data_IF_868389045451
#
_entry.id   IF_868389045451
#
_cell.length_a   1.000
_cell.length_b   1.000
_cell.length_c   1.000
_cell.angle_alpha   90.00
_cell.angle_beta   90.00
_cell.angle_gamma   90.00
#
_symmetry.space_group_name_H-M   'P 1'
#
loop_
_entity.id
_entity.type
_entity.pdbx_description
1 polymer ?
#
# COMPACT_ATOMS: atom_id res chain seq x y z
N UNK A 1 -19.97 41.45 36.21
CA UNK A 1 -20.45 39.86 35.59
C UNK A 1 -20.62 39.50 34.74
N UNK A 2 -18.88 39.18 33.80
CA UNK A 2 -19.18 38.70 32.28
C UNK A 2 -19.47 37.28 32.03
N UNK A 3 -20.49 37.24 31.95
CA UNK A 3 -21.30 36.11 31.21
C UNK A 3 -20.73 35.19 30.46
N UNK A 4 -19.98 34.23 30.97
CA UNK A 4 -19.23 33.43 29.39
C UNK A 4 -20.24 32.19 28.78
N UNK A 5 -19.75 32.41 27.29
CA UNK A 5 -20.34 31.93 26.20
C UNK A 5 -20.12 30.27 26.64
N UNK A 6 -20.59 29.21 26.47
CA UNK A 6 -20.46 27.94 26.33
C UNK A 6 -19.58 27.41 25.27
N UNK A 7 -18.51 27.24 24.69
CA UNK A 7 -17.82 26.62 24.07
C UNK A 7 -18.11 25.24 23.54
N UNK A 8 -18.96 25.01 22.97
CA UNK A 8 -19.21 23.71 22.65
C UNK A 8 -18.44 22.82 21.59
N UNK A 9 -17.76 21.60 22.81
CA UNK A 9 -16.43 21.06 22.03
C UNK A 9 -16.61 20.05 21.21
N UNK A 10 -16.03 20.46 19.45
CA UNK A 10 -16.27 20.07 18.66
C UNK A 10 -15.52 18.40 18.76
N UNK A 11 -14.75 18.07 19.50
CA UNK A 11 -13.59 17.29 19.95
C UNK A 11 -15.23 15.95 20.32
N UNK A 12 -15.62 16.07 21.29
CA UNK A 12 -16.58 15.13 21.74
C UNK A 12 -17.80 15.00 21.35
N UNK A 13 -17.84 15.94 19.80
CA UNK A 13 -19.33 15.45 18.62
C UNK A 13 -18.57 14.28 18.05
N UNK A 14 -16.95 14.27 17.90
CA UNK A 14 -16.72 13.11 16.48
C UNK A 14 -16.52 11.76 17.40
N UNK A 15 -16.13 11.95 18.29
CA UNK A 15 -16.45 10.96 19.30
C UNK A 15 -17.81 9.64 19.74
N UNK A 16 -18.42 10.80 19.71
CA UNK A 16 -19.82 10.39 20.01
C UNK A 16 -20.34 9.58 18.37
N UNK A 17 -19.89 10.44 17.25
CA UNK A 17 -20.45 10.15 16.58
C UNK A 17 -19.93 8.33 15.83
N UNK A 18 -18.76 8.24 16.12
CA UNK A 18 -17.76 7.21 16.21
C UNK A 18 -18.53 5.84 16.80
N UNK A 19 -18.92 6.20 18.23
CA UNK A 19 -19.59 5.16 18.71
C UNK A 19 -20.80 5.20 18.57
N UNK A 20 -21.22 6.07 18.05
CA UNK A 20 -23.06 6.38 17.03
C UNK A 20 -22.99 4.43 16.35
N UNK A 21 -21.62 4.96 15.33
CA UNK A 21 -21.84 4.33 14.32
C UNK A 21 -21.47 2.94 14.08
N UNK A 22 -20.24 2.15 15.17
CA UNK A 22 -19.99 1.07 16.24
C UNK A 22 -21.20 0.10 16.82
N UNK A 23 -22.19 1.01 17.09
CA UNK A 23 -23.58 0.66 18.10
C UNK A 23 -24.15 0.41 17.26
N UNK A 24 -24.47 1.14 16.30
CA UNK A 24 -25.45 0.78 15.19
C UNK A 24 -25.03 -0.19 14.27
N UNK A 25 -23.79 -0.58 14.10
CA UNK A 25 -23.00 -1.25 13.25
C UNK A 25 -23.64 -3.13 14.16
N UNK A 26 -23.83 -2.65 15.67
CA UNK A 26 -24.22 -3.84 16.20
C UNK A 26 -25.12 -4.16 16.57
N UNK A 27 -26.37 -3.23 16.11
CA UNK A 27 -27.60 -3.31 16.08
C UNK A 27 -28.69 -3.43 14.98
N UNK A 28 -27.74 -2.90 13.74
CA UNK A 28 -28.88 -2.77 12.68
C UNK A 28 -28.29 -3.36 11.44
N UNK A 29 -28.90 -4.27 10.29
CA UNK A 29 -27.91 -4.82 9.05
C UNK A 29 -27.38 -3.67 8.26
N UNK A 30 -26.18 -3.86 8.00
CA UNK A 30 -25.55 -3.01 6.84
C UNK A 30 -26.54 -2.70 5.72
N UNK A 31 -27.37 -3.28 5.67
CA UNK A 31 -28.21 -2.41 4.90
C UNK A 31 -29.12 -1.62 5.17
N UNK A 32 -29.97 -1.55 6.74
CA UNK A 32 -30.64 -0.25 7.43
C UNK A 32 -29.35 0.76 7.10
N UNK A 33 -28.39 0.53 7.79
CA UNK A 33 -26.92 1.30 7.70
C UNK A 33 -26.86 2.11 6.62
N UNK A 34 -26.75 1.30 5.17
CA UNK A 34 -26.99 2.42 4.03
C UNK A 34 -28.42 3.01 3.37
N UNK A 35 -29.11 2.73 4.06
CA UNK A 35 -30.78 3.50 3.77
C UNK A 35 -30.69 4.42 4.80
N UNK A 36 -29.54 4.73 5.66
CA UNK A 36 -29.85 5.69 6.66
C UNK A 36 -28.65 6.75 6.53
N UNK A 37 -27.61 6.40 6.38
CA UNK A 37 -26.08 7.37 5.75
C UNK A 37 -26.37 8.26 5.06
N UNK A 38 -27.06 8.22 4.01
CA UNK A 38 -27.01 9.71 3.15
C UNK A 38 -27.73 10.89 3.69
N UNK A 39 -28.46 10.35 4.28
CA UNK A 39 -28.82 11.66 5.29
C UNK A 39 -27.86 12.59 6.12
N UNK A 40 -27.23 10.87 6.73
CA UNK A 40 -26.25 11.19 8.39
C UNK A 40 -24.84 12.35 7.59
N UNK A 41 -24.81 12.18 6.24
CA UNK A 41 -23.56 12.19 6.08
C UNK A 41 -23.94 14.01 5.12
N UNK A 42 -24.81 14.36 5.30
CA UNK A 42 -25.78 15.45 4.42
C UNK A 42 -24.77 16.68 5.41
N UNK A 43 -24.83 16.83 6.26
CA UNK A 43 -24.42 18.53 7.01
C UNK A 43 -23.13 18.06 6.95
N UNK A 44 -21.94 17.51 7.22
CA UNK A 44 -20.83 17.48 6.54
C UNK A 44 -20.26 17.45 5.04
N UNK A 45 -20.97 17.91 4.36
CA UNK A 45 -20.08 17.84 2.72
C UNK A 45 -20.59 19.10 2.34
N UNK A 46 -19.53 19.94 2.47
CA UNK A 46 -20.14 20.96 1.66
C UNK A 46 -19.83 21.77 1.06
N UNK A 47 -19.28 20.41 -0.43
CA UNK A 47 -19.74 20.71 -1.74
C UNK A 47 -21.49 20.58 -2.37
N UNK A 48 -21.54 20.83 -2.94
CA UNK A 48 -22.96 20.83 -4.03
C UNK A 48 -22.87 19.09 -4.76
N UNK A 49 -21.77 19.05 -5.28
CA UNK A 49 -20.94 18.48 -6.41
C UNK A 49 -20.73 16.90 -5.45
N UNK A 50 -20.26 17.54 -4.20
CA UNK A 50 -19.47 15.99 -3.68
C UNK A 50 -21.08 15.29 -3.09
N UNK A 51 -22.30 16.20 -2.44
CA UNK A 51 -23.58 15.61 -2.24
C UNK A 51 -23.84 14.82 -3.09
N UNK A 52 -24.04 15.59 -4.15
CA UNK A 52 -24.74 14.79 -5.73
C UNK A 52 -24.08 13.52 -6.04
N UNK A 53 -22.65 13.33 -6.14
CA UNK A 53 -21.74 12.18 -6.14
C UNK A 53 -22.05 11.34 -5.07
N UNK A 54 -22.23 11.92 -4.31
CA UNK A 54 -22.52 10.93 -2.63
C UNK A 54 -23.64 10.02 -2.58
N UNK A 55 -24.82 11.13 -2.83
CA UNK A 55 -25.94 10.14 -3.42
C UNK A 55 -26.51 9.29 -4.59
N UNK A 56 -25.83 10.02 -5.46
CA UNK A 56 -25.50 9.00 -7.03
C UNK A 56 -25.22 7.56 -6.43
N UNK A 57 -23.93 7.76 -5.66
CA UNK A 57 -23.01 6.49 -5.21
C UNK A 57 -24.16 5.61 -4.33
N UNK A 58 -24.99 6.22 -3.43
CA UNK A 58 -25.88 5.62 -2.53
C UNK A 58 -26.62 5.15 -2.84
N UNK A 59 -27.40 5.61 -3.82
CA UNK A 59 -28.61 5.10 -4.46
C UNK A 59 -28.55 4.38 -5.74
N UNK A 60 -27.20 4.32 -5.98
CA UNK A 60 -27.35 2.73 -6.80
C UNK A 60 -27.38 1.61 -6.39
N UNK A 61 -28.33 0.56 -7.19
CA UNK A 61 -28.84 -0.58 -7.00
C UNK A 61 -27.84 -1.67 -7.07
N UNK A 62 -26.90 -1.20 -7.31
CA UNK A 62 -26.16 -2.53 -7.08
C UNK A 62 -25.17 -3.01 -5.77
N UNK A 63 -25.14 -1.66 -5.63
CA UNK A 63 -24.83 -0.95 -4.25
C UNK A 63 -25.64 -1.95 -2.92
N UNK A 64 -27.11 -1.79 -3.01
CA UNK A 64 -27.87 -2.29 -2.18
C UNK A 64 -28.35 -3.69 -2.46
N UNK A 65 -28.27 -4.15 -3.53
CA UNK A 65 -28.25 -5.99 -3.90
C UNK A 65 -26.88 -6.31 -3.63
N UNK A 66 -25.72 -6.12 -3.33
CA UNK A 66 -24.77 -6.65 -2.99
C UNK A 66 -24.91 -6.63 -1.68
N UNK A 67 -24.90 -5.62 -0.53
CA UNK A 67 -24.73 -5.66 0.90
C UNK A 67 -26.21 -6.72 1.16
N UNK A 68 -27.53 -6.67 0.51
CA UNK A 68 -28.20 -7.94 0.99
C UNK A 68 -27.86 -9.32 0.65
N UNK A 69 -26.88 -9.51 -0.73
CA UNK A 69 -26.84 -10.72 -1.00
C UNK A 69 -25.09 -10.73 0.41
N UNK A 70 -24.93 -9.92 0.69
CA UNK A 70 -23.97 -10.22 2.39
C UNK A 70 -24.77 -10.38 2.92
N UNK A 71 -25.52 -9.67 3.36
CA UNK A 71 -26.34 -10.46 4.80
C UNK A 71 -26.86 -11.66 4.45
N UNK A 72 -27.35 -11.83 3.57
CA UNK A 72 -27.90 -13.41 3.05
C UNK A 72 -26.59 -14.36 3.35
N UNK A 73 -25.09 -13.93 2.65
CA UNK A 73 -24.55 -14.86 3.02
C UNK A 73 -24.01 -15.01 4.08
N UNK A 74 -23.92 -14.24 5.11
CA UNK A 74 -23.37 -14.41 6.21
C UNK A 74 -24.65 -15.26 6.97
N UNK A 75 -25.72 -15.20 7.07
CA UNK A 75 -26.81 -15.53 7.66
C UNK A 75 -26.52 -16.97 6.81
N UNK A 76 -26.34 -17.42 5.82
CA UNK A 76 -26.05 -18.96 5.29
C UNK A 76 -25.04 -19.50 5.45
N UNK A 77 -23.91 -18.48 6.08
CA UNK A 77 -22.39 -19.04 6.60
C UNK A 77 -22.77 -19.73 8.41
N UNK A 78 -23.35 -19.16 8.68
CA UNK A 78 -23.99 -18.95 10.50
C UNK A 78 -24.90 -20.33 10.26
N UNK A 79 -25.67 -21.18 9.16
CA UNK A 79 -26.65 -21.76 8.96
C UNK A 79 -26.26 -22.47 8.09
N UNK A 80 -25.28 -23.25 7.81
CA UNK A 80 -25.16 -23.80 6.86
C UNK A 80 -24.96 -25.78 6.98
N UNK A 81 -25.53 -26.28 6.16
CA UNK A 81 -26.01 -27.55 6.24
C UNK A 81 -24.71 -28.17 6.72
N UNK A 82 -24.36 -28.62 7.67
CA UNK A 82 -23.02 -30.00 7.69
C UNK A 82 -23.46 -30.98 7.22
N UNK A 83 -22.72 -31.66 6.49
CA UNK A 83 -22.82 -32.73 5.93
C UNK A 83 -22.74 -33.42 7.06
N UNK A 84 -23.72 -34.71 6.95
CA UNK A 84 -23.65 -36.14 7.74
C UNK A 84 -22.63 -36.83 7.56
N UNK A 85 -22.03 -36.83 6.71
CA UNK A 85 -20.74 -37.35 6.09
C UNK A 85 -20.68 -37.40 4.63
N UNK A 86 -19.02 -37.34 4.46
CA UNK A 86 -18.24 -36.75 3.76
C UNK A 86 -18.21 -37.89 2.37
N UNK A 87 -18.23 -39.11 2.70
CA UNK A 87 -18.10 -40.25 1.74
C UNK A 87 -19.37 -41.58 1.69
N UNK A 88 -20.45 -40.87 1.10
CA UNK A 88 -21.30 -41.40 1.59
C UNK A 88 -21.67 -42.07 0.06
N UNK A 89 -20.93 -41.64 -0.92
CA UNK A 89 -20.89 -42.43 -2.58
C UNK A 89 -19.66 -44.05 -2.36
N UNK A 90 -18.65 -43.83 -1.73
CA UNK A 90 -17.78 -44.98 -0.86
C UNK A 90 -18.52 -45.97 -0.38
N UNK A 91 -19.33 -45.28 0.88
CA UNK A 91 -20.05 -46.45 1.79
C UNK A 91 -20.68 -46.98 0.75
N UNK A 92 -21.21 -46.47 -0.15
CA UNK A 92 -22.45 -47.33 -0.88
C UNK A 92 -21.78 -48.29 -2.00
N UNK A 93 -20.76 -47.74 -2.43
CA UNK A 93 -19.73 -48.83 -3.35
C UNK A 93 -19.68 -49.98 -2.13
N UNK A 94 -18.63 -49.83 -1.18
CA UNK A 94 -18.46 -51.06 -0.22
C UNK A 94 -19.52 -52.22 -0.22
N UNK A 95 -20.52 -50.73 0.71
CA UNK A 95 -21.59 -52.05 0.48
C UNK A 95 -22.20 -52.83 -0.48
N UNK A 96 -21.74 -51.86 -1.32
CA UNK A 96 -22.62 -52.91 -2.90
C UNK A 96 -21.01 -54.19 -3.26
N UNK A 97 -20.30 -53.60 -2.84
CA UNK A 97 -19.08 -55.09 -2.94
C UNK A 97 -19.51 -56.25 -1.59
N UNK A 98 -19.49 -55.72 -0.94
CA UNK A 98 -19.73 -56.84 0.57
C UNK A 98 -21.15 -57.80 0.17
N UNK A 99 -21.75 -56.89 -0.25
CA UNK A 99 -23.23 -57.76 -0.60
C UNK A 99 -23.29 -58.71 -1.53
N UNK A 100 -22.40 -58.19 -2.53
CA UNK A 100 -22.61 -58.95 -4.15
C UNK A 100 -22.50 -60.38 -3.60
N UNK A 101 -21.07 -60.72 -2.72
CA UNK A 101 -21.02 -61.96 -1.86
C UNK A 101 -21.70 -62.98 -0.79
N UNK A 102 -22.84 -62.47 -0.82
CA UNK A 102 -24.22 -62.60 0.27
C UNK A 102 -24.68 -63.38 -0.55
N UNK A 103 -25.69 -64.60 0.03
CA UNK A 103 -26.74 -64.79 -0.46
C UNK A 103 -28.04 -64.38 -0.60
N UNK A 104 -28.73 -64.85 -1.84
CA UNK A 104 -29.62 -63.88 -2.60
C UNK A 104 -31.03 -63.77 -1.78
N UNK A 105 -31.11 -62.77 -1.15
CA UNK A 105 -32.22 -62.22 -0.28
C UNK A 105 -32.94 -61.18 -0.93
N UNK A 106 -34.33 -61.31 -1.52
CA UNK A 106 -34.91 -60.21 -2.36
C UNK A 106 -34.86 -59.05 -2.32
N UNK A 107 -34.54 -58.67 -0.63
CA UNK A 107 -34.24 -57.38 -0.44
C UNK A 107 -32.78 -56.66 -0.99
N UNK A 108 -31.76 -57.79 -1.03
CA UNK A 108 -30.33 -57.28 -0.90
C UNK A 108 -30.27 -57.21 -2.23
N UNK A 109 -31.36 -57.91 -3.32
CA UNK A 109 -31.12 -57.73 -4.91
C UNK A 109 -31.65 -56.31 -5.40
N UNK A 110 -32.95 -56.33 -4.57
CA UNK A 110 -33.92 -54.49 -4.67
C UNK A 110 -32.31 -53.30 -4.32
N UNK A 111 -31.95 -53.56 -3.24
CA UNK A 111 -31.00 -52.59 -3.25
C UNK A 111 -29.44 -52.26 -3.59
N UNK A 112 -28.78 -54.06 -4.42
CA UNK A 112 -28.01 -53.86 -5.35
C UNK A 112 -28.54 -52.76 -6.72
N UNK A 113 -29.95 -53.30 -6.79
CA UNK A 113 -30.28 -52.63 -8.21
C UNK A 113 -30.71 -51.15 -7.93
N UNK A 114 -31.40 -50.34 -6.74
CA UNK A 114 -31.16 -49.42 -6.31
C UNK A 114 -29.73 -48.34 -6.66
N UNK A 115 -28.61 -48.99 -5.49
CA UNK A 115 -27.43 -48.69 -5.94
C UNK A 115 -26.64 -48.61 -7.08
N UNK A 116 -27.10 -49.27 -8.38
CA UNK A 116 -26.45 -49.42 -8.96
C UNK A 116 -26.97 -48.56 -10.42
N UNK A 117 -28.53 -47.41 -9.84
CA UNK A 117 -28.88 -46.66 -10.81
C UNK A 117 -28.11 -45.79 -11.53
N UNK A 118 -27.37 -44.81 -11.99
CA UNK A 118 -26.62 -43.64 -12.36
C UNK A 118 -27.31 -43.42 -11.51
N UNK A 119 -28.59 -42.42 -11.45
CA UNK A 119 -28.91 -41.10 -11.32
C UNK A 119 -28.19 -41.19 -9.39
N UNK A 120 -28.38 -42.24 -8.49
CA UNK A 120 -28.17 -42.37 -7.25
C UNK A 120 -26.58 -42.43 -7.61
N UNK A 121 -25.63 -43.37 -8.26
CA UNK A 121 -24.08 -42.66 -8.03
C UNK A 121 -23.98 -41.17 -8.26
N UNK A 122 -24.42 -40.45 -9.13
CA UNK A 122 -24.07 -39.54 -9.45
C UNK A 122 -24.53 -38.48 -8.15
N UNK A 123 -25.65 -38.45 -7.79
CA UNK A 123 -26.04 -38.23 -6.49
C UNK A 123 -25.05 -37.97 -5.39
N UNK A 124 -24.91 -39.35 -5.53
CA UNK A 124 -23.76 -39.46 -4.26
C UNK A 124 -22.62 -39.00 -4.63
N UNK A 125 -22.05 -38.87 -5.87
CA UNK A 125 -20.49 -38.54 -6.01
C UNK A 125 -20.54 -36.81 -5.73
N UNK A 126 -21.80 -36.08 -6.39
CA UNK A 126 -21.96 -34.62 -6.09
C UNK A 126 -22.08 -34.41 -4.28
N UNK A 127 -23.15 -35.21 -3.95
CA UNK A 127 -23.11 -35.02 -2.01
C UNK A 127 -21.64 -35.01 -1.53
N UNK A 128 -20.68 -35.98 -1.91
CA UNK A 128 -19.49 -36.20 -1.37
C UNK A 128 -18.91 -35.28 -2.08
N UNK A 129 -18.46 -34.66 -2.70
CA UNK A 129 -17.69 -33.48 -3.39
C UNK A 129 -18.31 -31.70 -3.34
N UNK A 130 -19.57 -31.76 -2.52
CA UNK A 130 -20.41 -31.02 -2.17
C UNK A 130 -19.73 -30.73 -0.46
N UNK A 131 -19.71 -32.08 -0.01
CA UNK A 131 -19.79 -32.01 1.79
C UNK A 131 -18.05 -31.92 1.82
N UNK A 132 -17.26 -32.42 0.79
CA UNK A 132 -15.17 -32.21 0.95
C UNK A 132 -15.47 -30.74 0.78
N UNK A 133 -15.95 -30.00 -0.05
CA UNK A 133 -16.11 -28.69 -0.47
C UNK A 133 -15.18 -28.45 -1.75
N UNK A 134 -14.77 -30.16 -2.55
CA UNK A 134 -14.00 -29.73 -3.94
C UNK A 134 -14.67 -29.02 -4.75
N UNK A 135 -15.53 -28.61 -4.68
CA UNK A 135 -15.85 -27.27 -5.51
C UNK A 135 -14.82 -26.30 -5.83
N UNK A 136 -14.17 -25.72 -5.29
CA UNK A 136 -13.26 -24.79 -5.27
C UNK A 136 -12.28 -25.15 -6.25
N UNK A 137 -11.80 -24.38 -7.29
CA UNK A 137 -10.25 -25.04 -8.10
C UNK A 137 -8.98 -24.79 -6.72
N UNK A 138 -8.79 -26.28 -6.79
CA UNK A 138 -7.57 -26.24 -6.18
C UNK A 138 -6.33 -25.97 -6.83
N UNK A 139 -5.93 -25.23 -5.96
CA UNK A 139 -4.60 -24.57 -6.99
C UNK A 139 -3.73 -25.79 -6.60
N UNK A 140 -2.42 -25.56 -7.57
CA UNK A 140 -1.37 -27.00 -7.73
C UNK A 140 -0.86 -26.74 -6.62
N UNK A 141 -0.15 -27.76 -6.22
CA UNK A 141 0.02 -27.94 -4.62
C UNK A 141 2.09 -27.60 -5.12
N UNK A 142 2.06 -26.87 -4.37
CA UNK A 142 3.55 -25.73 -4.65
C UNK A 142 4.43 -26.75 -4.49
N UNK A 143 5.49 -26.41 -5.56
CA UNK A 143 6.93 -27.62 -5.18
C UNK A 143 7.40 -27.47 -4.19
N UNK A 144 8.15 -28.69 -4.00
CA UNK A 144 8.56 -29.09 -2.90
C UNK A 144 9.96 -28.37 -2.75
N UNK A 145 10.33 -27.72 -3.65
CA UNK A 145 11.77 -27.03 -3.85
C UNK A 145 11.77 -25.37 -3.84
N UNK A 146 9.99 -24.92 -3.72
CA UNK A 146 10.20 -23.38 -2.63
C UNK A 146 11.26 -22.91 -1.41
N UNK A 147 12.39 -22.52 -2.08
CA UNK A 147 13.09 -21.68 -0.63
C UNK A 147 11.94 -21.30 0.02
N UNK A 148 11.68 -21.56 1.54
CA UNK A 148 10.69 -19.88 2.02
C UNK A 148 10.98 -18.71 2.19
N UNK A 149 12.81 -18.48 1.58
CA UNK A 149 13.59 -17.18 1.57
C UNK A 149 13.11 -16.87 0.29
N UNK A 150 12.15 -17.01 -1.10
CA UNK A 150 12.22 -16.28 -2.41
C UNK A 150 11.64 -15.47 -2.06
N UNK A 151 11.80 -14.33 -1.74
CA UNK A 151 11.02 -13.03 -1.18
C UNK A 151 9.96 -12.58 -2.58
N UNK A 152 8.59 -12.59 -1.98
CA UNK A 152 7.22 -11.91 -2.73
C UNK A 152 7.76 -11.12 -3.87
N UNK A 153 7.77 -11.75 -4.85
CA UNK A 153 8.30 -10.60 -5.80
C UNK A 153 6.75 -9.79 -6.61
N UNK A 154 6.89 -9.00 -6.40
CA UNK A 154 6.27 -7.88 -7.54
C UNK A 154 6.20 -7.23 -8.52
N UNK A 155 5.74 -7.41 -10.06
CA UNK A 155 5.83 -7.20 -11.24
C UNK A 155 5.16 -5.78 -11.09
N UNK A 156 6.07 -4.30 -11.98
CA UNK A 156 5.07 -3.16 -11.42
C UNK A 156 5.41 -2.84 -13.23
N UNK A 157 4.51 -2.66 -14.20
CA UNK A 157 4.74 -1.98 -15.37
C UNK A 157 4.20 -0.46 -15.08
N UNK A 158 5.41 0.23 -15.72
CA UNK A 158 5.07 2.19 -15.50
C UNK A 158 5.34 2.57 -17.07
N UNK A 159 4.34 3.52 -17.32
CA UNK A 159 4.55 4.32 -18.68
C UNK A 159 5.53 5.22 -18.17
N UNK A 160 6.62 5.58 -19.28
CA UNK A 160 7.71 6.00 -19.05
C UNK A 160 7.34 7.32 -20.54
N UNK A 161 6.80 8.00 -20.29
CA UNK A 161 6.98 9.16 -21.31
C UNK A 161 8.67 10.08 -21.41
N UNK A 162 8.02 11.15 -21.79
CA UNK A 162 9.67 12.39 -22.00
C UNK A 162 10.43 12.74 -20.45
N UNK A 163 9.44 12.42 -19.72
CA UNK A 163 9.32 12.62 -18.28
C UNK A 163 10.02 11.78 -17.41
N UNK A 164 10.86 11.99 -16.58
CA UNK A 164 11.36 11.35 -15.06
C UNK A 164 10.70 10.30 -14.87
N UNK A 165 10.74 9.05 -14.18
CA UNK A 165 10.59 8.21 -13.49
C UNK A 165 10.40 9.12 -11.99
N UNK A 166 11.05 9.70 -11.27
CA UNK A 166 11.22 10.49 -10.20
C UNK A 166 11.08 9.82 -9.18
N UNK A 167 12.19 8.93 -9.19
CA UNK A 167 13.01 8.11 -7.94
C UNK A 167 13.93 8.20 -7.72
N UNK A 168 14.79 8.33 -6.50
CA UNK A 168 16.53 7.88 -6.87
C UNK A 168 16.43 6.37 -6.32
N UNK A 169 17.59 6.01 -6.55
CA UNK A 169 18.21 4.42 -6.31
C UNK A 169 19.76 4.63 -5.84
N UNK A 170 19.73 3.33 -4.80
CA UNK A 170 21.24 3.28 -4.44
C UNK A 170 21.56 1.87 -4.51
N UNK A 171 22.65 1.57 -4.19
CA UNK A 171 23.58 -0.01 -3.61
C UNK A 171 23.20 -0.31 -2.66
N UNK A 172 22.25 -1.43 -1.73
CA UNK A 172 22.26 -1.05 -0.55
C UNK A 172 23.83 -2.11 -0.14
N UNK A 173 24.30 -1.58 1.08
CA UNK A 173 25.49 -2.06 1.24
C UNK A 173 25.24 -3.77 2.13
N UNK A 174 24.02 -3.78 2.89
CA UNK A 174 23.86 -5.48 3.06
C UNK A 174 23.87 -6.55 1.51
N UNK A 175 22.37 -6.12 1.65
CA UNK A 175 21.89 -6.88 0.26
C UNK A 175 22.62 -7.37 -0.76
N UNK A 176 23.53 -5.69 -1.13
CA UNK A 176 23.94 -5.58 -2.30
C UNK A 176 23.18 -5.38 -3.40
N UNK A 177 22.24 -5.21 -3.50
CA UNK A 177 21.09 -5.34 -4.56
C UNK A 177 20.99 -3.02 -4.84
N UNK A 178 19.97 -3.52 -5.50
CA UNK A 178 19.59 -2.02 -5.94
C UNK A 178 18.48 -1.73 -5.50
N UNK A 179 18.17 -0.52 -4.50
CA UNK A 179 17.03 -0.36 -3.41
C UNK A 179 16.96 1.14 -3.61
N UNK A 180 15.17 1.15 -4.23
CA UNK A 180 15.03 2.49 -3.94
C UNK A 180 14.96 3.35 -2.67
N UNK A 181 15.19 4.39 -3.05
CA UNK A 181 16.10 5.21 -1.90
C UNK A 181 15.38 6.34 -1.83
N UNK A 182 14.29 7.35 -2.64
CA UNK A 182 13.56 7.91 -2.72
C UNK A 182 12.45 8.18 -3.86
N UNK A 183 11.31 8.58 -3.20
CA UNK A 183 10.44 8.75 -4.15
C UNK A 183 10.13 10.37 -4.27
N UNK A 184 9.92 10.69 -5.26
CA UNK A 184 10.06 12.35 -5.87
C UNK A 184 8.55 12.97 -6.10
N UNK A 185 8.22 13.32 -4.89
CA UNK A 185 6.51 14.08 -5.71
C UNK A 185 6.35 15.02 -6.38
N UNK A 186 5.43 14.49 -6.91
CA UNK A 186 4.67 15.08 -8.18
C UNK A 186 5.36 13.96 -9.61
N UNK A 187 6.55 13.06 -9.57
CA UNK A 187 7.12 12.02 -10.20
C UNK A 187 6.04 10.73 -10.97
N UNK A 188 6.69 10.32 -12.08
CA UNK A 188 5.79 9.11 -12.45
C UNK A 188 5.58 8.04 -11.47
N UNK A 189 6.49 7.87 -10.51
CA UNK A 189 6.74 6.62 -9.71
C UNK A 189 5.76 7.04 -8.89
N UNK A 190 5.64 8.45 -7.78
CA UNK A 190 4.65 8.97 -7.28
C UNK A 190 3.26 8.85 -7.08
N UNK A 191 3.03 9.42 -8.51
CA UNK A 191 1.72 9.26 -9.29
C UNK A 191 1.03 8.17 -9.58
N UNK A 192 1.69 7.33 -9.61
CA UNK A 192 1.51 5.50 -9.64
C UNK A 192 0.97 4.75 -8.35
N UNK A 193 1.96 5.37 -6.94
CA UNK A 193 1.77 4.72 -6.32
C UNK A 193 2.05 2.93 -5.96
N UNK A 194 3.29 2.53 -7.12
CA UNK A 194 3.26 1.52 -7.44
C UNK A 194 4.51 0.94 -6.94
N UNK A 195 5.49 1.77 -6.73
CA UNK A 195 6.90 1.27 -5.94
C UNK A 195 7.11 2.90 -5.09
N UNK A 196 7.91 2.12 -4.22
CA UNK A 196 8.02 2.90 -2.65
C UNK A 196 9.03 2.90 -2.33
N UNK A 197 9.68 3.53 -1.20
CA UNK A 197 10.88 3.77 -0.57
C UNK A 197 11.46 2.21 -0.13
N UNK A 198 12.38 2.00 -0.56
CA UNK A 198 13.06 0.08 0.39
C UNK A 198 12.81 -0.19 -0.89
N UNK A 199 11.82 -0.57 -1.62
CA UNK A 199 11.82 -1.61 -2.85
C UNK A 199 13.32 -1.87 -3.00
N UNK A 200 13.32 -2.94 -3.48
CA UNK A 200 14.63 -3.70 -4.12
C UNK A 200 13.96 -4.01 -5.06
N UNK A 201 14.95 -3.63 -6.39
CA UNK A 201 14.88 -3.90 -7.91
C UNK A 201 16.03 -5.11 -8.09
N UNK A 202 14.95 -6.31 -8.35
CA UNK A 202 15.88 -7.25 -9.31
C UNK A 202 15.57 -7.08 -11.29
N UNK A 203 14.67 -6.71 -11.40
CA UNK A 203 14.69 -6.75 -12.97
C UNK A 203 14.35 -5.44 -13.59
N UNK A 204 14.80 -5.21 -15.03
CA UNK A 204 14.13 -3.56 -15.14
C UNK A 204 14.09 -4.24 -17.00
N UNK A 205 12.65 -3.77 -17.55
CA UNK A 205 12.56 -4.50 -18.84
C UNK A 205 13.50 -5.89 -19.17
N UNK A 206 13.11 -6.79 -18.13
CA UNK A 206 13.56 -8.44 -17.86
C UNK A 206 15.00 -8.64 -18.18
N UNK A 207 15.89 -7.19 -17.53
CA UNK A 207 17.66 -7.41 -18.06
C UNK A 207 17.53 -7.39 -16.12
N UNK A 208 18.02 -8.82 -15.57
CA UNK A 208 18.76 -8.45 -13.77
C UNK A 208 19.62 -7.17 -13.93
N UNK A 209 19.49 -6.68 -12.71
CA UNK A 209 20.06 -5.33 -12.20
C UNK A 209 21.05 -6.15 -10.71
N UNK A 210 21.23 -7.42 -10.35
CA UNK A 210 21.96 -7.86 -9.35
C UNK A 210 23.43 -7.53 -9.12
N UNK A 211 24.12 -7.23 -10.80
CA UNK A 211 25.44 -7.33 -10.71
C UNK A 211 25.49 -5.59 -11.33
N UNK A 212 24.61 -5.24 -11.51
CA UNK A 212 24.76 -3.75 -12.48
C UNK A 212 24.98 -2.47 -11.18
N UNK A 213 25.79 -1.78 -11.76
CA UNK A 213 26.10 -0.38 -10.63
C UNK A 213 24.57 0.60 -11.06
N UNK A 214 24.12 1.64 -10.20
CA UNK A 214 23.10 2.35 -10.42
C UNK A 214 23.65 3.25 -11.82
N UNK A 215 24.52 3.67 -12.26
CA UNK A 215 24.67 4.39 -13.27
C UNK A 215 24.01 3.24 -14.90
N UNK A 216 24.56 2.39 -15.01
CA UNK A 216 23.69 1.34 -15.85
C UNK A 216 22.67 1.05 -15.82
N UNK A 217 21.88 1.10 -14.80
CA UNK A 217 20.21 1.17 -14.51
C UNK A 217 19.73 2.59 -15.19
N UNK A 218 20.21 3.43 -15.01
CA UNK A 218 19.91 4.29 -15.25
C UNK A 218 20.20 4.56 -17.41
N UNK A 219 21.33 4.16 -17.91
CA UNK A 219 21.64 3.95 -18.99
C UNK A 219 20.52 2.87 -19.56
N UNK A 220 19.99 1.96 -19.27
CA UNK A 220 18.95 1.46 -19.27
C UNK A 220 17.50 1.97 -19.66
N UNK A 221 17.39 2.86 -18.59
CA UNK A 221 15.46 3.53 -17.98
C UNK A 221 15.59 5.01 -19.09
N UNK A 222 17.02 5.29 -19.55
CA UNK A 222 17.69 6.63 -20.33
C UNK A 222 16.77 5.96 -21.32
N UNK A 223 17.12 4.70 -22.26
CA UNK A 223 17.15 4.86 -23.79
C UNK A 223 15.80 3.76 -23.70
N UNK A 224 15.01 3.54 -22.90
CA UNK A 224 13.72 3.11 -22.62
C UNK A 224 12.59 3.94 -23.04
N UNK A 225 11.71 3.69 -24.04
CA UNK A 225 10.78 4.74 -23.98
C UNK A 225 9.42 4.05 -23.94
N UNK A 226 8.15 4.14 -23.66
CA UNK A 226 6.99 3.69 -23.04
C UNK A 226 6.74 2.88 -22.18
N UNK A 227 6.50 1.50 -22.16
CA UNK A 227 6.45 0.95 -21.05
C UNK A 227 7.65 0.18 -20.29
N UNK A 228 8.03 0.46 -19.50
CA UNK A 228 8.96 -0.08 -18.43
C UNK A 228 8.47 -1.15 -17.33
N UNK A 229 8.83 -2.31 -17.40
CA UNK A 229 8.67 -3.56 -16.21
C UNK A 229 9.88 -3.55 -15.42
N UNK A 230 9.29 -3.28 -14.18
CA UNK A 230 9.98 -3.55 -13.31
C UNK A 230 9.79 -4.78 -12.60
N UNK A 231 10.28 -5.45 -11.89
CA UNK A 231 10.44 -6.88 -10.82
C UNK A 231 11.10 -6.08 -9.42
N UNK A 232 10.51 -6.17 -8.28
CA UNK A 232 10.85 -5.88 -7.39
C UNK A 232 10.70 -6.49 -6.25
N UNK A 233 11.13 -6.38 -5.05
CA UNK A 233 10.67 -7.13 -4.01
C UNK A 233 10.40 -6.04 -3.03
N UNK A 234 8.91 -6.12 -2.52
CA UNK A 234 8.50 -5.18 -1.83
C UNK A 234 9.43 -4.67 -0.30
N UNK A 235 9.50 -3.64 0.21
CA UNK A 235 9.51 -2.88 1.46
C UNK A 235 8.85 -3.71 2.58
N UNK A 236 9.20 -4.59 3.19
CA UNK A 236 8.18 -3.97 4.42
C UNK A 236 8.27 -2.96 4.92
N UNK A 237 7.00 -2.01 5.44
CA UNK A 237 7.12 -1.25 5.94
C UNK A 237 5.42 -1.12 6.02
N UNK A 238 4.83 -0.30 7.08
CA UNK A 238 3.66 0.17 7.28
C UNK A 238 3.67 1.49 7.35
N UNK A 239 2.63 1.97 6.21
CA UNK A 239 2.57 2.87 5.15
C UNK A 239 1.71 4.08 6.15
N UNK A 240 2.19 4.73 7.19
CA UNK A 240 1.43 5.67 7.65
C UNK A 240 0.59 7.23 7.04
N UNK A 241 -0.71 6.68 6.11
CA UNK A 241 -1.02 7.86 5.64
C UNK A 241 -1.33 9.09 6.14
N UNK A 242 0.05 9.85 6.33
CA UNK A 242 -0.24 11.58 6.95
C UNK A 242 -0.18 11.93 6.05
N UNK A 243 -1.38 12.76 5.75
CA UNK A 243 -1.59 13.72 4.86
C UNK A 243 -1.50 15.26 5.52
N UNK A 244 0.06 15.28 5.43
CA UNK A 244 0.63 16.64 5.87
C UNK A 244 0.05 17.89 5.36
N UNK A 245 -0.54 18.85 6.36
CA UNK A 245 -0.67 19.90 6.08
C UNK A 245 -0.18 20.91 4.52
N UNK A 246 -0.39 21.56 3.89
CA UNK A 246 0.16 22.18 2.76
C UNK A 246 1.43 23.17 3.53
N UNK A 247 2.51 23.47 3.44
CA UNK A 247 3.24 24.15 3.93
C UNK A 247 4.23 25.36 2.87
N UNK A 248 4.13 26.66 2.99
CA UNK A 248 4.69 27.49 2.09
C UNK A 248 5.71 28.35 2.56
N UNK A 249 6.82 28.48 2.32
CA UNK A 249 7.78 28.90 3.10
C UNK A 249 8.18 29.96 2.42
N UNK A 250 9.06 30.87 2.63
CA UNK A 250 9.66 32.15 1.70
C UNK A 250 11.34 31.90 2.04
N UNK A 251 12.31 31.78 0.99
CA UNK A 251 13.52 32.21 1.24
C UNK A 251 14.15 32.82 1.69
N UNK A 252 14.94 33.36 2.46
CA UNK A 252 15.75 34.35 2.78
C UNK A 252 17.43 34.53 2.45
N UNK A 253 17.57 33.15 1.47
CA UNK A 253 19.01 33.71 1.00
C UNK A 253 18.81 32.41 -0.40
N UNK A 254 20.07 32.77 -1.06
CA UNK A 254 20.04 32.24 -2.33
C UNK A 254 20.46 30.52 -2.34
N UNK A 255 20.17 29.51 -2.80
CA UNK A 255 20.50 28.14 -2.64
C UNK A 255 21.07 27.71 -4.23
N UNK A 256 22.11 27.11 -4.46
CA UNK A 256 22.14 26.35 -5.73
C UNK A 256 22.94 25.31 -4.86
N UNK A 257 22.14 23.97 -5.74
CA UNK A 257 22.59 22.47 -5.47
C UNK A 257 23.63 22.33 -6.09
N UNK A 258 24.10 22.61 -7.06
CA UNK A 258 25.29 22.33 -8.03
C UNK A 258 26.16 22.79 -6.95
N UNK A 259 26.63 23.72 -6.23
CA UNK A 259 27.48 24.37 -5.25
C UNK A 259 27.46 23.31 -3.71
N UNK A 260 26.54 22.79 -3.78
CA UNK A 260 26.33 21.80 -2.68
C UNK A 260 26.93 20.30 -2.55
N UNK A 261 27.63 20.22 -2.00
CA UNK A 261 28.32 18.65 -1.60
C UNK A 261 27.55 17.66 -0.83
N UNK A 262 26.94 18.49 0.09
CA UNK A 262 25.84 17.43 0.76
C UNK A 262 24.29 16.63 0.25
N UNK A 263 24.32 17.51 -1.07
CA UNK A 263 23.13 16.99 -1.56
C UNK A 263 23.29 15.60 -2.16
N UNK A 264 22.47 14.61 -1.44
CA UNK A 264 22.29 13.28 -2.14
C UNK A 264 22.43 12.69 -3.65
N UNK A 265 21.55 13.74 -4.81
CA UNK A 265 21.91 14.01 -5.57
C UNK A 265 21.36 15.32 -6.09
N UNK A 266 22.45 15.92 -6.74
CA UNK A 266 22.13 17.31 -7.55
C UNK A 266 21.03 17.42 -8.49
N UNK A 267 20.98 16.40 -9.58
CA UNK A 267 20.07 16.20 -10.51
C UNK A 267 18.64 16.53 -9.85
N UNK A 268 18.18 16.20 -8.76
CA UNK A 268 17.16 16.28 -8.17
C UNK A 268 16.85 17.61 -6.97
N UNK A 269 17.78 18.37 -6.92
CA UNK A 269 18.29 19.64 -6.21
C UNK A 269 17.40 20.59 -7.09
N UNK A 270 16.69 21.70 -6.52
CA UNK A 270 15.95 22.87 -6.64
C UNK A 270 16.55 24.10 -6.38
N UNK A 271 17.05 24.75 -7.16
CA UNK A 271 17.31 25.87 -6.81
C UNK A 271 16.76 26.78 -6.62
N UNK A 272 16.85 28.04 -5.67
CA UNK A 272 15.84 29.00 -5.60
C UNK A 272 17.00 30.00 -4.96
N UNK A 273 16.24 31.61 -5.43
CA UNK A 273 16.62 32.59 -4.30
C UNK A 273 16.14 33.33 -3.18
N UNK A 274 16.50 34.02 -2.73
CA UNK A 274 16.09 35.00 -1.64
C UNK A 274 15.07 35.80 -2.19
N UNK A 275 13.61 35.50 -1.34
CA UNK A 275 12.73 35.86 -2.01
C UNK A 275 11.71 35.09 -2.06
N UNK A 276 11.48 34.03 -3.13
CA UNK A 276 10.70 32.84 -3.17
C UNK A 276 10.35 32.48 -2.64
N UNK A 277 8.87 32.11 -3.41
CA UNK A 277 7.95 31.15 -1.95
C UNK A 277 8.47 29.62 -2.65
N UNK A 278 8.42 28.78 -1.54
CA UNK A 278 8.59 27.60 -1.63
C UNK A 278 7.25 27.19 -1.19
N UNK A 279 6.62 25.93 -2.02
CA UNK A 279 5.12 25.05 -1.54
C UNK A 279 6.26 23.59 -1.04
N UNK A 280 6.31 23.42 0.27
CA UNK A 280 6.96 22.07 0.73
C UNK A 280 5.62 21.28 0.48
N UNK A 281 6.26 19.97 0.28
CA UNK A 281 5.35 19.14 -0.35
C UNK A 281 6.05 17.70 0.38
N UNK A 282 7.21 17.23 1.30
CA UNK A 282 7.34 16.40 1.80
C UNK A 282 8.23 16.51 2.73
N UNK A 283 8.01 16.32 4.08
CA UNK A 283 9.18 17.04 5.36
C UNK A 283 9.89 15.37 6.02
N UNK A 284 9.37 14.13 5.08
CA UNK A 284 9.91 12.76 5.73
C UNK A 284 11.60 12.85 5.82
N UNK A 285 12.73 13.23 5.13
CA UNK A 285 13.27 13.80 5.52
C UNK A 285 13.74 14.98 6.33
N UNK A 286 14.52 14.24 7.21
CA UNK A 286 14.92 15.68 8.61
C UNK A 286 16.06 16.55 8.18
N UNK A 287 16.96 16.67 6.91
CA UNK A 287 18.40 17.04 6.18
C UNK A 287 17.25 17.61 4.80
N UNK A 288 16.43 17.09 3.98
CA UNK A 288 16.00 17.21 2.72
C UNK A 288 14.66 17.40 2.47
N UNK A 289 14.14 18.51 2.19
CA UNK A 289 12.92 18.33 1.55
C UNK A 289 12.39 18.42 0.38
N UNK A 290 11.31 18.11 0.05
CA UNK A 290 10.71 18.43 -1.48
C UNK A 290 10.32 19.31 -1.38
N UNK A 291 10.44 20.36 -2.25
CA UNK A 291 9.88 21.38 -2.20
C UNK A 291 9.24 21.81 -4.01
N UNK A 292 8.68 22.70 -4.36
CA UNK A 292 8.31 23.99 -5.64
C UNK A 292 8.44 24.85 -5.89
N UNK A 293 8.83 25.65 -6.73
CA UNK A 293 8.70 27.03 -6.59
C UNK A 293 6.86 27.23 -6.60
N UNK A 294 6.32 27.94 -6.21
CA UNK A 294 4.92 28.83 -5.87
C UNK A 294 4.88 29.20 -7.77
N UNK A 295 3.56 28.91 -8.55
CA UNK A 295 3.84 29.72 -9.66
C UNK A 295 4.70 29.02 -10.93
N UNK A 296 5.25 27.73 -10.42
CA UNK A 296 5.92 27.14 -11.67
C UNK A 296 4.72 26.52 -12.03
N UNK A 297 4.81 26.18 -13.14
CA UNK A 297 4.36 24.91 -13.79
C UNK A 297 4.33 23.25 -13.63
N UNK A 298 5.61 23.45 -13.46
CA UNK A 298 6.17 21.81 -12.50
C UNK A 298 5.38 21.47 -11.42
N UNK A 299 4.77 20.06 -11.80
CA UNK A 299 4.54 19.34 -10.76
C UNK A 299 5.61 18.69 -9.91
N UNK A 300 6.68 18.57 -10.61
CA UNK A 300 7.99 17.65 -9.74
C UNK A 300 8.41 18.84 -8.58
N UNK A 301 8.26 18.08 -7.56
CA UNK A 301 9.69 18.36 -6.55
C UNK A 301 10.52 17.66 -6.87
N UNK A 302 11.69 19.02 -6.26
CA UNK A 302 13.11 19.06 -6.19
C UNK A 302 13.76 18.93 -4.49
N UNK A 303 14.76 18.83 -4.61
CA UNK A 303 15.31 19.07 -2.98
C UNK A 303 16.00 20.26 -2.33
N UNK A 304 15.49 20.56 -1.27
CA UNK A 304 16.02 22.20 -0.38
C UNK A 304 16.23 21.38 0.99
N UNK A 305 17.06 22.31 1.58
CA UNK A 305 17.61 22.00 2.56
C UNK A 305 16.82 21.95 3.79
N UNK A 306 16.90 21.46 4.85
CA UNK A 306 15.88 21.62 6.07
C UNK A 306 15.98 22.63 6.64
N UNK A 307 15.09 22.89 7.42
CA UNK A 307 15.00 24.50 8.43
C UNK A 307 16.54 24.00 9.33
N UNK A 308 16.44 22.64 9.44
CA UNK A 308 17.32 22.09 11.06
C UNK A 308 18.79 22.01 10.45
N UNK A 309 19.10 21.50 9.06
CA UNK A 309 19.94 21.13 8.28
C UNK A 309 21.03 22.61 8.31
N UNK A 310 19.88 23.39 7.77
CA UNK A 310 20.41 25.19 7.61
C UNK A 310 21.36 26.22 8.89
N UNK A 311 20.27 25.52 10.35
CA UNK A 311 20.30 25.76 11.27
C UNK A 311 21.66 25.19 11.80
N UNK A 312 22.06 23.97 11.92
CA UNK A 312 23.47 23.52 12.26
C UNK A 312 24.23 24.03 11.05
N UNK A 313 24.22 24.08 10.07
CA UNK A 313 25.41 24.51 8.89
C UNK A 313 25.86 25.87 9.26
N UNK A 314 24.69 26.73 9.79
CA UNK A 314 24.68 28.47 10.38
C UNK A 314 25.40 28.04 11.50
N UNK A 315 25.11 27.41 12.63
CA UNK A 315 25.46 27.43 13.92
C UNK A 315 27.15 26.78 14.00
N UNK A 316 27.57 26.27 13.02
CA UNK A 316 28.80 25.54 13.10
C UNK A 316 29.40 26.67 11.93
N UNK A 317 29.32 27.27 11.37
CA UNK A 317 30.26 28.19 10.36
C UNK A 317 30.08 29.54 11.49
N UNK A 318 29.15 29.80 12.77
CA UNK A 318 29.24 30.72 13.72
C UNK A 318 30.47 30.43 14.96
N UNK A 319 30.16 29.36 15.17
CA UNK A 319 30.91 28.29 16.24
C UNK A 319 32.50 28.19 16.21
N UNK A 320 32.79 28.40 14.48
CA UNK A 320 34.21 28.06 13.70
C UNK A 320 35.03 29.25 13.60
N UNK A 321 33.84 30.27 13.39
CA UNK A 321 34.40 31.41 12.83
C UNK A 321 34.80 32.76 14.17
N UNK A 322 34.29 32.08 15.57
CA UNK A 322 34.59 32.91 16.33
C UNK A 322 36.35 32.37 17.09
N UNK A 323 37.06 32.96 17.46
CA UNK A 323 38.32 33.30 18.14
C UNK A 323 38.28 33.18 19.32
N UNK A 324 37.96 32.14 20.15
CA UNK A 324 37.68 32.04 21.82
C UNK A 324 37.76 30.52 22.99
N UNK A 325 39.06 30.74 22.73
CA UNK A 325 39.42 29.51 24.02
C UNK A 325 38.74 28.01 23.79
N UNK A 326 39.84 27.09 23.90
CA UNK A 326 39.95 25.65 24.24
C UNK A 326 39.60 24.94 25.38
N UNK A 327 38.85 24.16 26.12
CA UNK A 327 38.56 23.97 27.38
C UNK A 327 37.09 24.88 28.02
N UNK A 328 36.49 23.86 27.84
CA UNK A 328 34.81 23.65 28.82
C UNK A 328 34.21 23.12 27.79
N UNK A 329 33.05 21.75 28.15
CA UNK A 329 32.51 20.80 27.11
C UNK A 329 33.07 19.62 26.55
N UNK A 330 33.28 18.73 28.23
CA UNK A 330 32.88 17.46 27.17
C UNK A 330 31.25 17.17 26.93
N UNK A 331 31.05 17.72 25.48
CA UNK A 331 30.09 17.09 25.34
C UNK A 331 30.32 15.58 24.60
N UNK A 332 29.54 14.45 25.10
CA UNK A 332 29.88 13.59 24.97
C UNK A 332 29.16 13.77 23.30
N UNK A 333 29.98 13.22 22.63
CA UNK A 333 29.40 12.72 21.04
C UNK A 333 29.01 11.38 21.05
N UNK A 334 27.32 11.75 20.96
CA UNK A 334 26.43 10.56 20.55
C UNK A 334 26.63 11.59 18.57
N UNK A 335 27.64 11.16 18.25
CA UNK A 335 27.39 11.36 17.14
C UNK A 335 26.67 9.81 16.28
N UNK A 336 25.31 10.30 16.41
CA UNK A 336 24.44 9.47 15.63
C UNK A 336 25.24 9.18 14.40
N UNK A 337 25.88 7.90 14.11
CA UNK A 337 26.63 7.31 13.24
C UNK A 337 25.75 7.56 11.74
N UNK A 338 25.39 8.71 10.98
CA UNK A 338 25.12 8.66 10.28
C UNK A 338 25.97 8.27 8.94
N UNK A 339 26.82 7.07 9.03
CA UNK A 339 27.73 7.14 7.64
C UNK A 339 26.76 6.70 6.75
N UNK A 340 26.37 7.29 6.21
CA UNK A 340 26.60 6.62 4.77
C UNK A 340 26.33 8.17 3.76
N UNK A 341 27.87 8.42 3.01
CA UNK A 341 28.10 9.21 1.75
C UNK A 341 27.57 8.05 0.76
N UNK A 342 26.21 8.12 0.88
CA UNK A 342 25.50 7.69 -0.64
C UNK A 342 25.13 8.08 -1.50
N UNK A 343 26.04 7.78 -2.31
CA UNK A 343 25.71 8.25 -3.56
C UNK A 343 24.15 7.42 -4.24
N UNK A 344 23.25 8.63 -4.27
CA UNK A 344 22.13 8.43 -4.89
C UNK A 344 21.82 8.55 -6.36
N UNK A 345 21.78 7.90 -6.83
CA UNK A 345 21.11 8.08 -8.39
C UNK A 345 19.71 8.32 -8.77
N UNK A 346 19.61 9.20 -9.46
CA UNK A 346 18.51 9.82 -10.02
C UNK A 346 17.73 9.09 -11.05
N UNK A 347 16.70 8.48 -11.41
CA UNK A 347 16.10 7.79 -12.31
C UNK A 347 15.23 8.72 -12.69
N UNK A 348 15.56 10.15 -13.47
CA UNK A 348 14.98 11.22 -13.73
C UNK A 348 14.96 11.43 -14.92
#
# INVERSE_FOLDING_TARGET
MASAEPRTNMAAMRDMTGMAILNFLSANGLYEMLTVLPSQLQPYVASADDRSFLNAMFEERSLYALVKIHEKLQCYEARAPTPVLDSAGLLARDLTEELQGRGASDEIRELLKLLSKPHLKSLLSVHDAVARKSYSPELPPLPDDLDDEEDSVKIIRLVKNKEPLGATIKKDEHSGGIVVARILKGGAADRSGLIHVGDELREVNGIPVDDKKPEEIIGILSQSQGAITFKVVPAIKDESLNKEPKMYVKALFDYNPVDDKAIPCKEAGLAFKKGDILQVMCQDDGTWWQAKLEGDGNLRAGLIPSKHFQERLAFAILFFSLPLLPEAFGLQDHASHNSSEDLQQAIL
#
